data_IF_247649310701
#
_entry.id   IF_247649310701
#
_cell.length_a   1.000
_cell.length_b   1.000
_cell.length_c   1.000
_cell.angle_alpha   90.00
_cell.angle_beta   90.00
_cell.angle_gamma   90.00
#
_symmetry.space_group_name_H-M   'P 1'
#
loop_
_entity.id
_entity.type
_entity.pdbx_description
1 polymer ?
#
# COMPACT_ATOMS: atom_id res chain seq x y z
N UNK A 1 -28.24 7.08 -27.64
CA UNK A 1 -27.11 6.95 -27.10
C UNK A 1 -26.58 7.47 -25.65
N UNK A 2 -27.49 7.90 -24.88
CA UNK A 2 -27.25 8.28 -23.18
C UNK A 2 -27.28 6.81 -22.34
N UNK A 3 -28.13 5.84 -22.88
CA UNK A 3 -28.37 4.58 -22.45
C UNK A 3 -26.87 4.12 -22.41
N UNK A 4 -26.45 3.98 -23.47
CA UNK A 4 -25.27 3.17 -23.42
C UNK A 4 -24.26 3.48 -22.58
N UNK A 5 -24.33 4.84 -23.02
CA UNK A 5 -23.37 5.94 -22.02
C UNK A 5 -22.79 5.66 -20.66
N UNK A 6 -24.59 5.67 -19.88
CA UNK A 6 -24.77 5.27 -18.98
C UNK A 6 -24.32 3.87 -18.33
N UNK A 7 -24.37 2.78 -19.12
CA UNK A 7 -24.04 1.21 -18.89
C UNK A 7 -22.34 1.51 -18.92
N UNK A 8 -21.65 1.71 -20.33
CA UNK A 8 -20.41 2.06 -20.12
C UNK A 8 -19.84 2.28 -19.04
N UNK A 9 -20.53 3.46 -18.16
CA UNK A 9 -19.70 3.93 -16.65
C UNK A 9 -19.50 2.82 -15.71
N UNK A 10 -20.78 1.51 -15.85
CA UNK A 10 -20.55 0.85 -15.12
C UNK A 10 -20.01 -0.73 -14.99
N UNK A 11 -19.70 -1.05 -16.82
CA UNK A 11 -19.30 -1.79 -17.35
C UNK A 11 -17.70 -2.18 -17.90
N UNK A 12 -16.92 -2.99 -17.67
CA UNK A 12 -15.70 -2.75 -18.86
C UNK A 12 -15.95 -4.15 -19.78
N UNK A 13 -15.87 -3.46 -21.21
CA UNK A 13 -15.77 -4.31 -21.70
C UNK A 13 -14.13 -5.02 -22.52
N UNK A 14 -13.68 -6.03 -23.36
CA UNK A 14 -12.28 -5.93 -23.50
C UNK A 14 -12.28 -5.42 -25.14
N UNK A 15 -11.91 -5.19 -25.67
CA UNK A 15 -11.40 -4.41 -26.98
C UNK A 15 -12.10 -5.52 -27.49
N UNK A 16 -12.02 -6.55 -28.02
CA UNK A 16 -12.38 -7.42 -29.42
C UNK A 16 -13.96 -7.80 -28.74
N UNK A 17 -14.64 -7.35 -27.69
CA UNK A 17 -16.03 -7.41 -27.13
C UNK A 17 -16.84 -6.12 -27.86
N UNK A 18 -16.37 -5.19 -27.94
CA UNK A 18 -16.30 -3.50 -28.41
C UNK A 18 -16.44 -3.77 -30.07
N UNK A 19 -15.63 -4.51 -30.79
CA UNK A 19 -15.38 -4.33 -31.94
C UNK A 19 -16.34 -5.43 -32.75
N UNK A 20 -16.64 -6.69 -31.69
CA UNK A 20 -17.78 -7.78 -32.33
C UNK A 20 -19.11 -6.78 -32.02
N UNK A 21 -19.07 -5.90 -30.73
CA UNK A 21 -20.48 -5.30 -30.79
C UNK A 21 -20.60 -4.00 -31.88
N UNK A 22 -19.47 -3.50 -32.14
CA UNK A 22 -19.90 -2.31 -33.59
C UNK A 22 -19.96 -3.10 -34.70
N UNK A 23 -19.59 -4.14 -34.98
CA UNK A 23 -19.47 -4.57 -36.57
C UNK A 23 -21.36 -5.16 -36.93
N UNK A 24 -22.04 -5.39 -35.41
CA UNK A 24 -23.46 -5.24 -35.85
C UNK A 24 -24.14 -3.92 -35.76
N UNK A 25 -23.56 -3.20 -34.91
CA UNK A 25 -24.21 -1.38 -34.98
C UNK A 25 -23.91 -0.85 -36.21
N UNK A 26 -22.53 -0.85 -36.79
CA UNK A 26 -22.27 -0.22 -38.35
C UNK A 26 -23.47 -1.20 -39.33
N UNK A 27 -23.61 -2.46 -39.05
CA UNK A 27 -24.34 -2.89 -40.01
C UNK A 27 -26.22 -2.32 -40.07
N UNK A 28 -26.66 -1.85 -38.94
CA UNK A 28 -27.70 -1.43 -38.28
C UNK A 28 -27.58 0.89 -38.73
N UNK A 29 -26.82 0.77 -38.96
CA UNK A 29 -26.07 2.24 -39.10
C UNK A 29 -26.30 2.53 -40.46
N UNK A 30 -25.32 1.59 -41.36
CA UNK A 30 -25.73 1.77 -42.72
C UNK A 30 -27.71 1.37 -43.40
N UNK A 31 -27.70 0.33 -42.97
CA UNK A 31 -29.28 -0.30 -43.46
C UNK A 31 -29.97 1.28 -43.08
N UNK A 32 -30.51 2.07 -42.41
CA UNK A 32 -30.79 3.12 -41.43
C UNK A 32 -30.76 4.68 -42.72
N UNK A 33 -29.13 4.31 -42.78
CA UNK A 33 -28.78 5.68 -43.23
C UNK A 33 -28.81 5.44 -44.78
N UNK A 34 -29.66 4.31 -45.57
CA UNK A 34 -29.30 3.87 -46.91
C UNK A 34 -28.45 3.60 -47.57
N UNK A 35 -27.21 3.03 -46.79
CA UNK A 35 -25.50 3.05 -47.21
C UNK A 35 -25.90 1.22 -47.86
N UNK A 36 -25.18 1.00 -48.79
CA UNK A 36 -24.94 -0.14 -48.94
C UNK A 36 -23.67 -1.22 -47.77
N UNK A 37 -24.13 -2.35 -47.97
CA UNK A 37 -23.54 -3.20 -46.70
C UNK A 37 -21.89 -3.46 -46.86
N UNK A 38 -21.71 -3.09 -48.14
CA UNK A 38 -20.31 -3.25 -48.84
C UNK A 38 -19.76 -1.65 -48.38
N UNK A 39 -20.42 -0.52 -48.33
CA UNK A 39 -20.05 0.86 -48.25
C UNK A 39 -18.94 0.72 -46.79
N UNK A 40 -17.49 1.41 -47.14
CA UNK A 40 -16.50 1.38 -46.15
C UNK A 40 -16.80 1.67 -44.93
N UNK A 41 -16.17 1.08 -43.75
CA UNK A 41 -16.90 1.75 -42.28
C UNK A 41 -16.25 3.31 -42.12
N UNK A 42 -15.03 3.85 -42.45
CA UNK A 42 -14.56 4.51 -42.09
C UNK A 42 -15.46 6.01 -42.57
N UNK A 43 -17.03 5.97 -43.35
CA UNK A 43 -17.28 6.98 -43.68
C UNK A 43 -18.82 6.95 -42.41
N UNK A 44 -18.55 5.83 -41.84
CA UNK A 44 -19.44 5.78 -40.60
C UNK A 44 -18.52 6.67 -39.28
N UNK A 45 -17.91 6.59 -39.30
CA UNK A 45 -16.72 7.48 -38.13
C UNK A 45 -16.42 8.73 -38.12
N UNK A 46 -16.29 9.21 -38.99
CA UNK A 46 -15.97 10.88 -40.36
C UNK A 46 -16.85 11.39 -39.53
N UNK A 47 -16.06 12.58 -39.14
CA UNK A 47 -16.65 13.62 -38.37
C UNK A 47 -17.46 14.23 -39.51
N UNK A 48 -17.01 14.85 -40.26
CA UNK A 48 -18.18 15.10 -41.07
C UNK A 48 -19.34 14.98 -41.95
N UNK A 49 -19.49 12.97 -41.94
CA UNK A 49 -19.49 12.55 -42.18
C UNK A 49 -21.03 12.33 -41.16
N UNK A 50 -21.19 11.30 -40.75
CA UNK A 50 -21.90 10.35 -39.92
C UNK A 50 -21.38 10.18 -38.29
N UNK A 51 -20.35 10.64 -38.34
CA UNK A 51 -19.59 11.00 -36.95
C UNK A 51 -19.93 9.98 -35.59
N UNK A 52 -20.12 8.94 -36.18
CA UNK A 52 -20.26 7.71 -35.29
C UNK A 52 -19.04 7.45 -34.34
N UNK A 53 -19.03 7.22 -32.80
CA UNK A 53 -17.79 7.60 -32.19
C UNK A 53 -18.24 5.74 -31.91
N UNK A 54 -16.50 5.13 -31.68
CA UNK A 54 -16.75 3.70 -31.77
C UNK A 54 -16.77 3.60 -30.26
N UNK A 55 -17.72 2.61 -29.95
CA UNK A 55 -17.94 2.11 -28.43
C UNK A 55 -16.65 1.50 -27.34
N UNK A 56 -15.52 1.73 -28.34
CA UNK A 56 -14.04 1.09 -27.46
C UNK A 56 -13.64 2.60 -26.75
N UNK A 57 -13.93 3.20 -27.59
CA UNK A 57 -13.46 5.02 -27.60
C UNK A 57 -14.66 5.79 -26.43
N UNK A 58 -15.73 5.57 -26.74
CA UNK A 58 -16.60 6.06 -25.54
C UNK A 58 -16.79 5.05 -24.20
N UNK A 59 -16.07 3.81 -24.40
CA UNK A 59 -16.01 3.56 -22.92
C UNK A 59 -14.48 3.98 -22.64
N UNK A 60 -13.91 4.37 -22.85
CA UNK A 60 -12.26 5.12 -22.52
C UNK A 60 -12.85 6.53 -21.69
N UNK A 61 -13.37 7.26 -22.65
CA UNK A 61 -13.84 8.86 -22.19
C UNK A 61 -14.49 8.08 -20.72
N UNK A 62 -16.03 7.02 -20.79
CA UNK A 62 -16.30 7.02 -19.96
C UNK A 62 -15.70 6.87 -18.43
N UNK A 63 -14.87 5.77 -19.00
CA UNK A 63 -13.84 4.77 -17.48
C UNK A 63 -13.16 6.06 -16.81
N UNK A 64 -12.58 6.82 -17.33
CA UNK A 64 -11.82 8.24 -17.21
C UNK A 64 -12.66 8.73 -16.82
N UNK A 65 -13.67 10.09 -17.17
CA UNK A 65 -14.35 10.69 -16.54
C UNK A 65 -15.35 9.79 -14.77
N UNK A 66 -15.42 8.74 -15.05
CA UNK A 66 -15.84 8.14 -13.82
C UNK A 66 -15.06 8.19 -13.04
N UNK A 67 -13.80 7.55 -13.23
CA UNK A 67 -12.86 7.27 -12.19
C UNK A 67 -11.97 8.94 -11.20
N UNK A 68 -11.99 9.90 -12.60
CA UNK A 68 -11.39 11.26 -11.77
C UNK A 68 -12.76 11.30 -10.99
N UNK A 69 -13.67 11.44 -11.07
CA UNK A 69 -14.95 11.38 -10.40
C UNK A 69 -15.00 10.86 -9.18
N UNK A 70 -14.84 9.61 -8.93
CA UNK A 70 -14.23 8.86 -7.79
C UNK A 70 -13.37 9.51 -7.13
N UNK A 71 -11.89 9.27 -7.59
CA UNK A 71 -10.98 10.45 -7.25
C UNK A 71 -11.05 11.77 -6.60
N UNK A 72 -11.92 12.52 -7.50
CA UNK A 72 -11.78 14.21 -7.49
C UNK A 72 -13.30 14.34 -6.29
N UNK A 73 -13.98 13.52 -6.33
CA UNK A 73 -15.38 14.28 -6.17
C UNK A 73 -15.52 14.13 -4.11
N UNK A 74 -16.55 14.00 -3.99
CA UNK A 74 -16.98 14.53 -2.76
C UNK A 74 -16.40 13.41 -1.54
N UNK A 75 -15.98 13.99 -0.52
CA UNK A 75 -15.38 13.48 0.39
C UNK A 75 -15.44 11.66 1.01
N UNK A 76 -16.80 11.46 1.01
CA UNK A 76 -17.22 10.08 1.15
C UNK A 76 -16.99 9.22 0.11
N UNK A 77 -16.78 9.46 -1.10
CA UNK A 77 -16.43 9.35 -2.32
C UNK A 77 -14.70 8.58 -2.52
N UNK A 78 -14.13 10.23 -2.51
CA UNK A 78 -13.04 9.65 -2.28
C UNK A 78 -11.92 9.03 -1.09
N UNK A 79 -12.87 8.95 0.44
CA UNK A 79 -12.76 7.68 1.49
C UNK A 79 -13.01 6.08 0.40
N UNK A 80 -14.10 6.28 0.11
CA UNK A 80 -14.42 4.72 -0.47
C UNK A 80 -13.34 4.27 -1.62
N UNK A 81 -12.93 5.21 -2.27
CA UNK A 81 -12.45 5.00 -3.83
C UNK A 81 -10.63 5.09 -3.10
N UNK A 82 -10.21 5.86 -1.74
CA UNK A 82 -9.06 5.63 -0.92
C UNK A 82 -8.79 3.93 -0.67
N UNK A 83 -10.02 3.58 0.06
CA UNK A 83 -10.09 2.48 0.66
C UNK A 83 -9.98 1.25 -0.68
N UNK A 84 -10.74 1.23 -1.67
CA UNK A 84 -10.56 0.56 -2.84
C UNK A 84 -9.48 -0.04 -2.64
N UNK A 85 -8.63 1.20 -3.39
CA UNK A 85 -6.99 1.38 -3.90
C UNK A 85 -6.07 0.62 -2.65
N UNK A 86 -6.40 0.97 -1.22
CA UNK A 86 -5.57 0.00 -0.48
C UNK A 86 -6.00 -0.90 -0.04
N UNK A 87 -7.06 -1.59 -0.11
CA UNK A 87 -7.52 -2.90 -0.42
C UNK A 87 -6.73 -3.74 -1.54
N UNK A 88 -6.56 -3.25 -2.42
CA UNK A 88 -6.24 -4.02 -3.88
C UNK A 88 -4.90 -3.77 -3.25
N UNK A 89 -3.97 -2.51 -3.00
CA UNK A 89 -2.52 -2.86 -2.73
C UNK A 89 -2.54 -4.19 -1.70
N UNK A 90 -2.95 -4.49 -0.86
CA UNK A 90 -3.24 -5.22 0.45
C UNK A 90 -3.35 -6.34 0.02
N UNK A 91 -3.93 -6.48 -1.44
CA UNK A 91 -4.19 -8.44 -2.17
C UNK A 91 -3.09 -8.62 -2.71
N UNK A 92 -2.45 -6.94 -3.36
CA UNK A 92 -1.53 -7.73 -4.55
C UNK A 92 -0.09 -7.56 -3.58
N UNK A 93 -0.11 -6.93 -2.33
CA UNK A 93 0.86 -6.82 -1.14
C UNK A 93 2.09 -6.14 -2.26
N UNK A 94 1.80 -4.86 -2.38
CA UNK A 94 2.72 -4.38 -3.13
C UNK A 94 3.09 -2.65 -2.32
N UNK A 95 3.88 -2.18 -2.50
CA UNK A 95 4.34 -0.63 -2.09
C UNK A 95 3.85 0.27 -3.18
N UNK A 96 4.01 -0.12 -4.36
CA UNK A 96 3.31 0.36 -5.63
C UNK A 96 2.10 1.18 -5.50
N UNK A 97 1.37 1.87 -6.30
CA UNK A 97 0.42 2.42 -6.48
C UNK A 97 -0.33 0.87 -7.60
N UNK A 98 -1.38 0.54 -7.57
CA UNK A 98 -1.98 -0.47 -8.11
C UNK A 98 -2.45 -0.14 -9.79
N UNK A 99 -2.30 1.74 -9.86
CA UNK A 99 -2.21 2.18 -11.47
C UNK A 99 -0.80 1.76 -11.94
N UNK A 100 0.03 1.77 -11.06
CA UNK A 100 1.54 1.76 -12.19
C UNK A 100 1.86 0.14 -12.59
N UNK A 101 1.30 -1.01 -11.59
CA UNK A 101 1.57 -2.44 -11.75
C UNK A 101 0.42 -2.71 -13.22
N UNK A 102 1.30 -3.56 -13.83
CA UNK A 102 0.81 -4.72 -14.59
C UNK A 102 0.31 -5.57 -13.98
N UNK A 103 -1.13 -5.73 -13.73
CA UNK A 103 -1.87 -6.10 -13.09
C UNK A 103 -2.15 -7.47 -13.85
N UNK A 104 -1.99 -8.86 -14.40
CA UNK A 104 -1.69 -9.77 -15.27
C UNK A 104 -2.88 -10.70 -14.46
N UNK A 105 -3.40 -10.22 -13.08
CA UNK A 105 -4.66 -10.83 -12.18
C UNK A 105 -6.20 -10.68 -12.78
N UNK A 106 -7.31 -11.76 -13.80
CA UNK A 106 -8.65 -11.31 -13.42
C UNK A 106 -8.95 -11.83 -12.26
N UNK A 107 -8.96 -10.38 -11.19
CA UNK A 107 -10.20 -11.01 -10.23
C UNK A 107 -11.40 -10.38 -10.34
N UNK A 108 -12.60 -11.29 -9.82
CA UNK A 108 -13.81 -10.89 -10.96
C UNK A 108 -14.30 -9.36 -10.00
N UNK A 109 -15.25 -9.31 -10.70
CA UNK A 109 -15.70 -7.69 -9.74
C UNK A 109 -14.88 -6.83 -9.27
N UNK A 110 -14.37 -6.32 -10.16
CA UNK A 110 -13.24 -5.49 -9.49
C UNK A 110 -13.24 -4.30 -10.85
N UNK A 111 -14.28 -3.61 -10.93
CA UNK A 111 -14.23 -2.60 -12.00
C UNK A 111 -13.21 -1.32 -11.84
N UNK A 112 -12.68 -0.95 -10.85
CA UNK A 112 -11.69 0.12 -10.83
C UNK A 112 -10.09 -0.84 -11.75
N UNK A 113 -9.89 -2.18 -10.59
CA UNK A 113 -8.46 -2.73 -11.47
C UNK A 113 -8.74 -3.30 -12.96
N UNK A 114 -10.39 -3.55 -13.32
CA UNK A 114 -10.21 -3.63 -14.89
C UNK A 114 -10.11 -2.37 -15.48
N UNK A 115 -11.15 -1.35 -15.09
CA UNK A 115 -10.25 0.25 -15.65
C UNK A 115 -8.87 0.20 -15.83
N UNK A 116 -8.60 0.35 -14.50
CA UNK A 116 -6.98 0.34 -14.77
C UNK A 116 -6.41 -0.22 -15.62
N UNK A 117 -6.86 -1.61 -15.78
CA UNK A 117 -5.63 -2.50 -16.97
C UNK A 117 -5.65 -2.18 -18.04
N UNK A 118 -7.55 -1.60 -18.71
CA UNK A 118 -7.88 -0.97 -20.03
C UNK A 118 -6.73 0.47 -20.15
N UNK A 119 -6.55 1.26 -19.09
CA UNK A 119 -6.08 2.35 -19.34
C UNK A 119 -4.69 2.00 -19.54
N UNK A 120 -4.10 1.45 -18.60
CA UNK A 120 -2.44 1.09 -18.73
C UNK A 120 -2.32 0.69 -20.60
N UNK A 121 -3.26 -0.32 -21.24
CA UNK A 121 -2.88 -0.75 -22.07
C UNK A 121 -3.09 0.04 -23.64
N UNK A 122 -3.91 1.39 -23.18
CA UNK A 122 -3.80 2.71 -23.81
C UNK A 122 -2.96 3.72 -23.35
N UNK A 123 -1.70 3.23 -22.70
CA UNK A 123 -0.69 3.81 -22.12
C UNK A 123 -1.32 4.89 -21.13
N UNK A 124 -2.24 5.09 -20.90
CA UNK A 124 -3.06 6.38 -19.75
C UNK A 124 -2.40 5.76 -18.29
N UNK A 125 -1.77 6.75 -17.97
CA UNK A 125 -1.02 6.72 -16.38
C UNK A 125 -2.04 7.54 -15.79
N UNK A 126 -2.97 7.02 -14.56
CA UNK A 126 -3.32 8.33 -13.41
C UNK A 126 -2.94 8.77 -12.65
N UNK A 127 -1.22 8.13 -12.60
CA UNK A 127 -1.09 8.65 -11.39
C UNK A 127 0.32 8.88 -12.19
N UNK A 128 1.35 10.60 -11.98
CA UNK A 128 2.55 10.75 -12.31
C UNK A 128 3.18 10.39 -11.21
N UNK A 129 3.85 9.72 -10.52
CA UNK A 129 4.70 9.53 -9.87
C UNK A 129 5.98 9.51 -10.49
N UNK A 130 6.53 9.64 -12.01
CA UNK A 130 7.62 10.22 -12.53
C UNK A 130 7.76 11.95 -11.76
N UNK A 131 7.17 12.67 -11.70
CA UNK A 131 7.14 14.34 -11.35
C UNK A 131 6.67 14.63 -9.62
N UNK A 132 6.11 13.62 -9.40
CA UNK A 132 5.78 14.17 -7.79
C UNK A 132 5.92 13.53 -6.95
N UNK A 133 6.98 12.62 -7.02
CA UNK A 133 7.52 11.09 -5.70
C UNK A 133 7.42 11.54 -4.48
N UNK A 134 7.80 13.16 -3.82
CA UNK A 134 7.56 13.39 -2.82
C UNK A 134 6.01 14.01 -2.31
N UNK A 135 5.45 13.87 -2.92
CA UNK A 135 3.80 14.69 -2.35
C UNK A 135 2.76 13.21 -2.24
N UNK A 136 3.38 11.87 -2.81
CA UNK A 136 2.42 11.08 -2.88
C UNK A 136 1.74 10.13 -1.95
N UNK A 137 0.67 10.42 -1.12
CA UNK A 137 0.25 9.64 -0.13
C UNK A 137 -0.50 8.33 0.14
N UNK A 138 -0.03 7.91 -1.09
CA UNK A 138 -0.90 6.71 -1.63
C UNK A 138 -0.23 5.77 -1.58
N UNK A 139 1.46 5.82 -1.69
CA UNK A 139 2.42 4.80 -1.82
C UNK A 139 3.12 4.00 0.06
N UNK A 140 3.13 3.02 -0.38
CA UNK A 140 3.61 2.38 1.59
C UNK A 140 5.06 2.64 1.03
N UNK A 141 5.40 3.80 2.41
CA UNK A 141 7.01 4.29 2.54
C UNK A 141 7.32 3.19 3.12
N UNK A 142 8.83 2.51 3.00
CA UNK A 142 9.34 1.60 3.43
C UNK A 142 10.67 1.06 3.04
N UNK A 143 10.48 0.85 1.75
CA UNK A 143 11.24 0.24 1.08
C UNK A 143 11.94 0.51 -0.09
N UNK A 144 13.33 0.13 -0.63
CA UNK A 144 13.73 0.78 -2.09
C UNK A 144 13.34 -0.10 -3.30
N UNK A 145 13.46 -1.37 -3.12
CA UNK A 145 13.12 -2.23 -4.08
C UNK A 145 11.90 -3.28 -3.92
N UNK A 146 10.74 -3.34 -4.69
CA UNK A 146 9.42 -3.89 -4.24
C UNK A 146 9.53 -5.50 -4.90
N UNK A 147 9.54 -6.39 -4.07
CA UNK A 147 10.23 -8.08 -4.46
C UNK A 147 9.19 -8.14 -6.16
N UNK A 148 7.64 -7.67 -5.98
CA UNK A 148 7.36 -7.72 -7.18
C UNK A 148 8.34 -7.59 -8.52
N UNK A 149 8.58 -6.19 -8.73
CA UNK A 149 9.80 -6.24 -9.77
C UNK A 149 10.62 -7.03 -9.86
N UNK A 150 11.22 -7.89 -9.24
CA UNK A 150 11.76 -8.77 -9.30
C UNK A 150 11.63 -10.17 -9.57
N UNK A 151 10.02 -10.91 -9.14
CA UNK A 151 9.66 -12.25 -9.22
C UNK A 151 8.93 -12.12 -10.76
N UNK A 152 8.79 -13.41 -11.18
CA UNK A 152 7.86 -13.48 -12.21
C UNK A 152 6.57 -13.05 -11.78
N UNK A 153 5.50 -12.82 -12.76
CA UNK A 153 3.93 -12.44 -12.97
C UNK A 153 3.65 -13.63 -12.70
N UNK A 154 4.09 -14.47 -12.65
CA UNK A 154 2.88 -15.95 -12.51
C UNK A 154 3.21 -16.02 -10.67
N UNK A 155 4.04 -16.05 -10.15
CA UNK A 155 3.90 -16.03 -8.86
C UNK A 155 3.74 -15.16 -8.40
N UNK A 156 3.34 -13.94 -8.44
CA UNK A 156 3.16 -12.53 -7.91
C UNK A 156 1.75 -12.70 -6.79
N UNK A 157 0.69 -13.35 -7.60
CA UNK A 157 -0.54 -13.82 -6.89
C UNK A 157 -0.63 -14.81 -5.71
N UNK A 158 0.20 -16.05 -6.37
CA UNK A 158 0.20 -17.65 -5.82
C UNK A 158 1.03 -16.99 -4.06
N UNK A 159 2.45 -15.73 -4.50
CA UNK A 159 3.02 -15.94 -2.97
C UNK A 159 2.22 -14.51 -2.31
N UNK A 160 1.30 -14.30 -2.39
CA UNK A 160 0.74 -12.91 -1.73
C UNK A 160 0.81 -12.91 -0.42
N UNK A 161 -0.08 -14.73 0.14
CA UNK A 161 -0.81 -14.87 1.28
C UNK A 161 0.62 -15.52 1.82
N UNK A 162 1.03 -15.83 1.33
CA UNK A 162 2.86 -16.21 1.99
C UNK A 162 3.45 -15.28 2.60
N UNK A 163 3.75 -14.11 1.47
CA UNK A 163 4.72 -12.80 1.42
C UNK A 163 3.87 -12.03 3.16
N UNK A 164 2.64 -11.92 2.93
CA UNK A 164 1.71 -11.23 4.14
C UNK A 164 2.12 -11.74 5.56
N UNK A 165 1.29 -13.45 5.34
CA UNK A 165 1.39 -14.19 6.50
C UNK A 165 3.06 -13.83 7.33
N UNK A 166 4.40 -13.93 6.68
CA UNK A 166 5.97 -12.93 6.78
C UNK A 166 6.34 -12.23 6.86
N UNK A 167 4.99 -10.68 6.47
CA UNK A 167 5.09 -9.14 6.28
C UNK A 167 6.61 -9.17 5.67
N UNK A 168 6.96 -9.82 4.28
CA UNK A 168 7.89 -9.52 3.32
C UNK A 168 7.17 -8.84 2.32
N UNK A 169 7.57 -7.60 1.94
CA UNK A 169 7.22 -6.34 0.67
C UNK A 169 8.14 -5.81 -0.06
N UNK A 170 9.49 -5.97 0.67
CA UNK A 170 10.54 -5.28 -0.28
C UNK A 170 11.86 -6.22 -0.36
N UNK A 171 12.89 -6.17 -0.45
CA UNK A 171 14.34 -6.96 -0.81
C UNK A 171 14.52 -7.16 0.72
N UNK A 172 15.13 -5.59 1.18
CA UNK A 172 15.65 -5.42 2.65
C UNK A 172 14.73 -6.46 3.54
N UNK A 173 13.77 -6.58 3.38
CA UNK A 173 13.23 -8.08 4.17
C UNK A 173 13.55 -9.02 4.19
N UNK A 174 14.99 -9.32 2.73
CA UNK A 174 15.19 -10.65 2.99
C UNK A 174 16.23 -11.29 2.97
N UNK A 175 17.10 -9.66 3.36
CA UNK A 175 18.63 -9.39 3.49
C UNK A 175 19.20 -9.40 4.62
N UNK A 176 20.69 -10.11 4.71
CA UNK A 176 21.13 -9.80 5.96
C UNK A 176 21.26 -8.09 6.55
N UNK A 177 21.43 -8.15 8.04
CA UNK A 177 22.04 -6.36 8.14
C UNK A 177 23.41 -6.03 7.57
N UNK A 178 24.17 -6.88 6.93
CA UNK A 178 25.12 -6.20 5.81
C UNK A 178 24.42 -5.42 4.14
N UNK A 179 23.20 -6.13 4.05
CA UNK A 179 22.52 -5.36 3.06
C UNK A 179 22.97 -5.99 1.87
N UNK A 180 23.94 -7.35 2.04
CA UNK A 180 24.50 -7.78 0.68
C UNK A 180 24.31 -9.23 0.31
N UNK A 181 24.20 -9.89 1.50
CA UNK A 181 23.96 -11.14 2.15
C UNK A 181 22.12 -11.63 1.77
N UNK A 182 22.00 -12.11 1.20
CA UNK A 182 20.37 -12.69 1.18
C UNK A 182 20.20 -14.11 2.34
N UNK A 183 19.68 -13.79 3.39
CA UNK A 183 18.94 -14.54 4.60
C UNK A 183 18.65 -16.22 3.89
N UNK A 184 18.95 -17.08 4.57
CA UNK A 184 18.55 -18.33 4.37
C UNK A 184 17.05 -18.51 4.66
N UNK A 185 16.37 -18.75 3.93
CA UNK A 185 14.46 -19.69 4.16
C UNK A 185 14.37 -19.45 5.72
N UNK A 186 15.35 -20.61 6.52
CA UNK A 186 14.86 -20.66 7.93
C UNK A 186 15.21 -19.79 8.80
N UNK A 187 16.33 -19.00 7.95
CA UNK A 187 16.99 -17.57 9.12
C UNK A 187 15.64 -16.44 9.24
N UNK A 188 15.42 -16.46 8.41
CA UNK A 188 14.16 -15.59 7.74
C UNK A 188 13.30 -15.51 8.85
N UNK A 189 12.04 -17.03 8.91
CA UNK A 189 11.36 -17.45 9.29
C UNK A 189 11.66 -17.22 11.30
N UNK A 190 12.76 -17.44 11.93
CA UNK A 190 13.42 -17.10 13.00
C UNK A 190 13.07 -15.79 13.26
N UNK A 191 14.06 -14.82 12.93
CA UNK A 191 14.11 -13.40 13.00
C UNK A 191 12.48 -12.83 12.56
N UNK A 192 11.58 -13.14 12.00
CA UNK A 192 9.78 -12.98 12.39
C UNK A 192 9.48 -14.02 13.41
N UNK A 193 10.28 -14.82 14.05
CA UNK A 193 9.42 -15.50 15.32
C UNK A 193 8.46 -16.34 14.70
N UNK A 194 8.28 -17.48 13.60
CA UNK A 194 8.13 -18.12 12.89
C UNK A 194 7.89 -19.47 13.08
N UNK A 195 7.49 -20.35 12.30
CA UNK A 195 7.36 -21.88 12.46
C UNK A 195 8.70 -22.20 11.63
N UNK A 196 9.69 -22.86 11.70
CA UNK A 196 10.83 -22.92 10.99
C UNK A 196 10.18 -24.71 10.06
N UNK A 197 9.40 -25.09 10.64
CA UNK A 197 8.73 -26.46 10.17
C UNK A 197 8.18 -25.76 8.61
N UNK A 198 8.94 -26.47 7.90
CA UNK A 198 7.56 -26.23 6.09
C UNK A 198 8.67 -26.36 5.42
N UNK A 199 8.31 -26.69 3.76
CA UNK A 199 8.64 -26.64 2.87
C UNK A 199 9.09 -25.60 2.55
N UNK A 200 10.33 -25.10 1.85
CA UNK A 200 10.77 -23.48 1.00
C UNK A 200 9.72 -22.97 0.03
N UNK A 201 8.88 -21.87 -0.02
CA UNK A 201 8.00 -21.98 -1.00
C UNK A 201 8.85 -21.70 -2.54
N UNK A 202 7.89 -21.54 -3.57
CA UNK A 202 8.73 -21.76 -5.09
C UNK A 202 8.90 -20.03 -5.61
N UNK A 203 7.94 -19.34 -4.82
CA UNK A 203 8.08 -17.50 -4.81
C UNK A 203 9.87 -17.33 -4.39
N UNK A 204 9.85 -17.85 -3.28
CA UNK A 204 11.55 -17.61 -3.22
C UNK A 204 12.76 -18.32 -3.77
N UNK A 205 12.51 -19.48 -4.14
CA UNK A 205 13.40 -19.57 -4.92
C UNK A 205 13.71 -19.78 -6.24
N UNK A 206 12.55 -18.68 -7.02
CA UNK A 206 12.39 -17.69 -7.92
C UNK A 206 13.08 -16.13 -7.68
N UNK A 207 13.06 -15.88 -6.27
CA UNK A 207 13.80 -14.57 -5.80
C UNK A 207 15.66 -15.58 -6.11
N UNK A 208 15.72 -15.86 -5.55
CA UNK A 208 17.32 -16.70 -5.22
C UNK A 208 17.72 -16.92 -6.34
N UNK A 209 17.10 -17.49 -7.80
CA UNK A 209 17.71 -17.89 -9.03
C UNK A 209 18.09 -16.34 -9.40
N UNK A 210 16.98 -15.48 -9.32
CA UNK A 210 17.16 -13.97 -10.01
C UNK A 210 18.01 -13.01 -9.54
N UNK A 211 18.10 -13.12 -8.02
CA UNK A 211 18.93 -12.31 -6.98
C UNK A 211 20.20 -12.75 -6.54
N UNK A 212 20.68 -13.92 -7.07
CA UNK A 212 22.24 -14.35 -6.02
C UNK A 212 22.88 -14.30 -7.95
N UNK A 213 24.28 -14.00 -7.37
CA UNK A 213 25.38 -13.85 -8.70
C UNK A 213 25.91 -15.05 -8.84
N UNK A 214 25.52 -16.00 -7.71
CA UNK A 214 26.59 -17.25 -7.45
C UNK A 214 25.81 -18.12 -8.18
N UNK A 215 25.96 -18.94 -8.81
CA UNK A 215 25.07 -20.31 -8.99
C UNK A 215 25.45 -21.26 -8.64
N UNK A 216 26.91 -21.37 -8.01
CA UNK A 216 27.79 -22.56 -7.26
C UNK A 216 27.73 -22.40 -5.98
N UNK A 217 27.10 -21.71 -5.14
CA UNK A 217 26.37 -22.36 -3.79
C UNK A 217 27.21 -21.49 -2.84
N UNK A 218 28.98 -20.97 -3.25
CA UNK A 218 29.59 -20.96 -1.99
C UNK A 218 29.49 -19.52 -1.08
N UNK A 219 28.61 -18.54 -1.56
CA UNK A 219 28.61 -17.27 -1.17
C UNK A 219 27.02 -17.09 -1.66
N UNK A 220 26.29 -16.51 -0.52
CA UNK A 220 24.75 -16.37 -0.79
C UNK A 220 24.27 -14.24 -1.20
N UNK A 221 25.53 -13.82 -1.85
CA UNK A 221 25.71 -12.51 -2.76
C UNK A 221 24.69 -12.24 -3.41
N UNK A 222 24.15 -10.90 -3.38
CA UNK A 222 23.21 -10.36 -4.34
C UNK A 222 24.36 -10.06 -5.23
N UNK A 223 23.50 -9.55 -6.62
CA UNK A 223 23.39 -8.88 -7.62
C UNK A 223 24.23 -7.55 -7.66
N UNK A 224 25.12 -7.05 -8.21
CA UNK A 224 25.60 -5.67 -7.62
C UNK A 224 24.73 -4.71 -8.29
N UNK A 225 23.82 -5.20 -8.84
CA UNK A 225 22.79 -3.94 -9.74
C UNK A 225 21.58 -3.53 -8.19
N UNK A 226 21.40 -4.38 -7.72
CA UNK A 226 20.81 -4.41 -6.80
C UNK A 226 21.32 -3.91 -5.24
N UNK A 227 22.72 -3.72 -4.79
CA UNK A 227 23.58 -3.36 -3.37
C UNK A 227 23.67 -2.17 -3.27
N UNK A 228 23.93 -1.61 -4.85
CA UNK A 228 23.98 0.27 -4.75
C UNK A 228 22.69 1.14 -4.58
N UNK A 229 21.69 0.13 -4.64
CA UNK A 229 20.31 0.54 -4.41
C UNK A 229 19.72 0.78 -3.09
N UNK A 230 20.28 -0.59 -2.42
CA UNK A 230 20.37 -0.96 -1.07
C UNK A 230 20.63 0.09 0.17
N UNK A 231 22.02 0.38 -0.24
CA UNK A 231 23.12 0.57 0.62
C UNK A 231 22.36 2.32 0.72
N UNK A 232 22.52 2.70 -0.01
CA UNK A 232 21.44 4.61 0.13
C UNK A 232 20.62 4.81 0.81
N UNK A 233 19.61 3.51 1.70
CA UNK A 233 18.32 3.71 2.65
C UNK A 233 18.61 3.01 3.85
N UNK A 234 19.34 2.94 5.08
CA UNK A 234 18.94 2.63 6.22
C UNK A 234 18.15 3.23 6.68
N UNK A 235 16.77 3.11 6.12
CA UNK A 235 15.47 3.85 6.76
C UNK A 235 15.09 2.46 7.67
N UNK A 236 14.80 2.47 9.12
CA UNK A 236 13.78 1.85 10.19
C UNK A 236 12.60 1.94 9.63
N UNK A 237 11.90 0.52 9.25
CA UNK A 237 11.05 0.17 8.52
C UNK A 237 9.41 0.34 9.91
N UNK A 238 8.82 0.94 9.99
CA UNK A 238 7.92 1.03 10.67
C UNK A 238 6.64 0.19 9.82
N UNK A 239 6.57 -1.29 9.46
CA UNK A 239 5.51 -1.69 9.30
C UNK A 239 4.62 -1.03 9.96
N UNK A 240 2.89 -0.71 9.64
CA UNK A 240 1.66 -0.46 9.84
C UNK A 240 1.26 -1.51 10.14
N UNK A 241 1.10 -1.46 11.59
CA UNK A 241 0.49 -3.07 12.22
C UNK A 241 -1.00 -2.59 12.56
N UNK A 242 -2.08 -2.21 12.44
CA UNK A 242 -3.48 -1.70 13.32
C UNK A 242 -3.67 -2.22 13.82
N UNK A 243 -3.05 -3.71 14.07
CA UNK A 243 -3.62 -5.01 15.70
C UNK A 243 -2.54 -5.37 15.68
N UNK A 244 -1.38 -5.17 15.82
CA UNK A 244 -0.16 -5.32 17.09
C UNK A 244 -0.44 -4.71 18.50
N UNK A 245 -1.01 -6.20 19.28
CA UNK A 245 -0.82 -5.75 20.52
C UNK A 245 0.37 -5.52 20.70
N UNK A 246 1.18 -4.41 21.13
CA UNK A 246 2.55 -4.15 21.83
C UNK A 246 2.33 -5.05 23.06
N UNK A 247 3.58 -5.90 23.23
CA UNK A 247 3.92 -6.48 24.53
C UNK A 247 3.54 -5.44 25.48
N UNK A 248 3.15 -5.88 26.85
CA UNK A 248 2.84 -5.34 27.89
C UNK A 248 3.89 -4.61 28.38
N UNK A 249 4.32 -3.61 28.58
CA UNK A 249 5.48 -2.51 28.81
C UNK A 249 6.37 -1.71 27.46
N UNK A 250 5.36 -0.96 27.19
CA UNK A 250 6.28 -0.30 26.30
C UNK A 250 6.19 1.29 26.51
N UNK A 251 7.07 2.46 26.58
CA UNK A 251 7.39 3.68 26.60
C UNK A 251 7.39 4.41 25.39
N UNK A 252 6.21 5.11 25.27
CA UNK A 252 6.06 5.72 24.19
C UNK A 252 6.43 7.45 24.16
N UNK A 253 7.08 7.77 23.44
CA UNK A 253 7.57 8.94 23.56
C UNK A 253 6.81 10.07 22.60
N UNK A 254 6.93 11.28 23.08
CA UNK A 254 6.49 12.40 21.76
C UNK A 254 6.08 13.88 22.44
N UNK A 255 6.77 14.93 21.38
CA UNK A 255 6.55 16.23 21.92
C UNK A 255 5.49 17.21 20.97
N UNK A 256 4.49 17.85 21.46
CA UNK A 256 3.82 18.57 20.74
C UNK A 256 4.38 19.99 20.04
N UNK A 257 5.42 20.42 20.30
CA UNK A 257 5.99 21.38 20.25
C UNK A 257 8.11 20.83 20.34
N UNK A 258 8.80 21.58 19.43
CA UNK A 258 10.20 21.93 19.44
C UNK A 258 10.29 22.05 20.45
N UNK A 259 9.79 23.50 21.22
CA UNK A 259 10.42 23.54 22.70
C UNK A 259 9.76 22.78 24.26
N UNK A 260 9.09 21.91 23.81
CA UNK A 260 8.25 21.22 24.74
C UNK A 260 8.97 20.00 25.74
N UNK A 261 8.99 20.11 26.91
CA UNK A 261 9.51 18.50 27.62
C UNK A 261 8.94 17.66 26.68
N UNK A 262 9.42 16.35 26.42
CA UNK A 262 9.30 14.77 25.73
C UNK A 262 8.09 14.66 27.02
N UNK A 263 6.85 14.12 26.80
CA UNK A 263 5.55 13.22 27.18
C UNK A 263 6.40 11.73 27.23
N UNK A 264 6.07 11.14 28.22
CA UNK A 264 6.68 9.87 28.79
C UNK A 264 5.23 9.11 28.95
N UNK A 265 4.89 8.01 28.14
CA UNK A 265 3.88 7.31 28.34
C UNK A 265 3.81 5.82 28.37
N UNK A 266 3.52 5.14 29.43
CA UNK A 266 3.68 3.07 29.39
C UNK A 266 1.83 3.00 28.73
N UNK A 267 2.17 2.05 27.64
CA UNK A 267 0.72 1.92 27.08
C UNK A 267 0.15 0.82 28.09
N UNK A 268 -1.50 0.79 28.13
CA UNK A 268 -2.03 0.28 28.89
C UNK A 268 -2.92 -0.57 28.16
N UNK A 269 -3.84 0.24 27.62
CA UNK A 269 -5.15 -0.22 26.67
C UNK A 269 -5.54 0.17 25.70
N UNK A 270 -6.89 -0.26 24.67
CA UNK A 270 -7.29 0.08 23.77
C UNK A 270 -7.73 1.51 24.24
N UNK A 271 -8.63 2.63 23.41
CA UNK A 271 -9.11 3.46 23.39
C UNK A 271 -10.49 3.44 22.51
N UNK A 272 -11.58 3.85 23.74
CA UNK A 272 -13.22 3.75 22.80
C UNK A 272 -13.46 5.03 22.37
N UNK A 273 -12.30 5.94 22.09
CA UNK A 273 -12.36 7.21 21.20
C UNK A 273 -12.38 7.39 19.68
N UNK A 274 -13.16 8.50 18.57
CA UNK A 274 -12.90 8.03 17.64
C UNK A 274 -11.77 8.61 17.00
N UNK A 275 -11.30 9.58 17.89
CA UNK A 275 -10.00 9.66 17.68
C UNK A 275 -8.78 9.41 18.01
N UNK A 276 -8.76 9.13 19.01
CA UNK A 276 -7.36 8.15 19.59
C UNK A 276 -7.80 6.92 19.60
N UNK A 277 -6.62 5.80 19.41
CA UNK A 277 -6.66 4.23 19.19
C UNK A 277 -6.01 3.27 20.48
N UNK A 278 -5.41 4.30 21.24
CA UNK A 278 -4.86 3.35 22.76
C UNK A 278 -4.87 5.24 23.37
N UNK A 279 -4.71 4.31 24.71
CA UNK A 279 -4.39 5.37 26.10
C UNK A 279 -3.56 4.44 27.34
N UNK A 280 -2.95 5.24 27.41
CA UNK A 280 -1.26 5.18 28.24
C UNK A 280 -1.49 5.97 29.64
N UNK A 281 -0.86 5.28 30.78
CA UNK A 281 -0.52 5.75 31.88
C UNK A 281 0.65 6.71 31.74
N UNK A 282 0.20 8.08 32.10
CA UNK A 282 1.24 9.04 32.12
C UNK A 282 2.39 9.23 32.95
N UNK A 283 3.81 9.27 32.65
CA UNK A 283 5.08 9.63 33.16
C UNK A 283 5.92 11.22 33.19
N UNK A 284 6.44 11.34 34.45
CA UNK A 284 7.19 12.24 34.36
C UNK A 284 8.74 11.93 34.97
N UNK A 285 9.32 13.07 34.86
CA UNK A 285 11.12 13.15 35.37
C UNK A 285 10.74 12.76 36.74
N UNK A 286 11.55 11.85 37.58
CA UNK A 286 11.63 12.14 39.20
C UNK A 286 12.27 13.32 39.82
N UNK A 287 13.50 13.63 38.78
CA UNK A 287 14.53 14.92 38.80
C UNK A 287 14.61 15.74 37.37
N UNK A 288 14.34 17.30 38.23
CA UNK A 288 14.71 18.41 37.68
C UNK A 288 15.78 18.90 36.38
N UNK A 289 16.79 17.82 36.93
CA UNK A 289 17.63 17.68 35.72
C UNK A 289 18.09 16.78 34.81
N UNK A 290 17.90 17.54 33.41
CA UNK A 290 18.36 16.41 32.54
C UNK A 290 19.84 15.64 32.55
N UNK A 291 20.28 14.79 32.88
CA UNK A 291 21.39 14.06 33.24
C UNK A 291 21.47 13.72 31.52
N UNK A 292 22.41 13.69 30.54
CA UNK A 292 22.60 13.70 29.55
C UNK A 292 23.63 12.03 29.26
N UNK A 293 23.93 11.81 30.24
CA UNK A 293 24.67 10.88 30.86
C UNK A 293 23.83 9.42 31.11
N UNK A 294 22.96 9.90 31.35
CA UNK A 294 22.26 8.54 31.73
C UNK A 294 20.67 8.23 32.04
N UNK A 295 19.91 7.22 31.34
CA UNK A 295 18.71 7.06 31.26
C UNK A 295 18.10 7.58 32.00
N UNK A 296 16.92 8.49 32.15
CA UNK A 296 16.12 9.78 33.28
C UNK A 296 15.19 8.51 33.97
N UNK A 297 15.06 8.68 35.56
CA UNK A 297 14.11 8.06 36.20
C UNK A 297 12.70 8.57 35.73
N UNK A 298 11.61 7.59 35.50
CA UNK A 298 10.11 8.10 35.25
C UNK A 298 9.31 7.61 36.13
N UNK A 299 8.59 8.32 37.03
CA UNK A 299 7.71 8.33 38.06
C UNK A 299 6.35 8.42 37.33
N UNK A 300 5.45 7.97 37.72
CA UNK A 300 3.80 8.36 37.42
C UNK A 300 3.46 9.37 37.82
N UNK A 301 2.79 9.64 36.89
CA UNK A 301 1.98 11.19 37.50
C UNK A 301 0.79 11.72 38.15
N UNK A 302 0.12 12.26 39.05
CA UNK A 302 -0.65 12.03 39.91
C UNK A 302 -2.18 12.43 39.24
N UNK A 303 -2.06 13.58 38.49
CA UNK A 303 -2.75 13.80 37.76
C UNK A 303 -2.65 15.56 36.66
N UNK A 304 -2.79 15.40 35.86
CA UNK A 304 -2.70 16.86 34.99
C UNK A 304 -3.58 16.88 34.19
N UNK A 305 -3.75 17.92 33.49
CA UNK A 305 -4.75 18.67 33.04
C UNK A 305 -5.15 17.97 31.19
N UNK A 306 -4.34 17.11 31.26
CA UNK A 306 -4.23 16.24 30.16
C UNK A 306 -4.71 14.41 30.37
N UNK A 307 -5.28 14.52 31.89
CA UNK A 307 -5.94 13.53 32.43
C UNK A 307 -7.42 13.04 32.03
N UNK A 308 -7.35 11.89 31.36
CA UNK A 308 -8.54 11.74 30.77
C UNK A 308 -9.67 10.58 31.18
N UNK A 309 -9.39 10.04 32.46
CA UNK A 309 -9.50 9.35 33.56
C UNK A 309 -11.04 10.02 34.26
N UNK A 310 -12.34 9.31 33.74
CA UNK A 310 -13.39 9.59 34.41
C UNK A 310 -13.62 9.81 36.43
N UNK A 311 -12.47 8.91 36.77
CA UNK A 311 -12.57 8.59 38.36
C UNK A 311 -11.70 9.90 38.69
N UNK A 312 -12.19 10.78 39.46
CA UNK A 312 -10.95 11.97 40.33
C UNK A 312 -10.20 10.80 41.60
N UNK A 313 -10.74 9.76 41.88
CA UNK A 313 -10.32 9.22 42.74
C UNK A 313 -9.04 8.06 42.72
N UNK A 314 -8.13 8.08 42.08
CA UNK A 314 -6.58 7.52 41.91
C UNK A 314 -5.70 8.00 41.36
N UNK A 315 -4.40 8.29 42.21
CA UNK A 315 -2.95 8.55 41.85
C UNK A 315 -2.77 7.89 40.55
N UNK A 316 -3.62 8.17 38.90
CA UNK A 316 -3.50 7.20 38.06
C UNK A 316 -3.67 8.34 36.69
N UNK A 317 -2.93 9.35 36.40
CA UNK A 317 -3.32 10.22 35.01
C UNK A 317 -2.68 8.81 33.88
N UNK A 318 -4.06 9.24 33.50
CA UNK A 318 -4.18 8.31 31.56
C UNK A 318 -4.06 9.68 30.63
N UNK A 319 -3.75 9.15 29.46
CA UNK A 319 -3.43 9.98 28.41
C UNK A 319 -3.62 9.47 26.69
N UNK A 320 -4.53 10.34 26.03
CA UNK A 320 -4.47 9.89 24.79
C UNK A 320 -3.11 9.53 24.52
N UNK A 321 -2.82 8.32 23.70
CA UNK A 321 -1.62 8.02 22.43
C UNK A 321 -2.11 8.82 21.15
N UNK A 322 -1.05 9.59 20.49
CA UNK A 322 -0.97 10.37 19.31
C UNK A 322 -0.37 9.44 18.61
N UNK A 323 -1.15 9.07 17.42
CA UNK A 323 -0.62 8.13 16.28
C UNK A 323 0.55 8.43 15.08
N UNK A 324 1.03 9.36 15.72
CA UNK A 324 2.01 10.44 14.61
C UNK A 324 3.26 9.67 14.69
N UNK A 325 4.05 10.07 13.22
CA UNK A 325 5.01 9.42 12.58
C UNK A 325 6.41 9.75 13.65
N UNK A 326 6.14 10.71 14.63
CA UNK A 326 7.21 11.07 15.47
C UNK A 326 7.39 9.87 17.23
N UNK A 327 6.49 9.43 17.00
CA UNK A 327 6.79 8.58 18.22
C UNK A 327 8.30 7.76 18.08
N UNK A 328 8.59 7.74 18.97
CA UNK A 328 9.85 6.71 19.54
C UNK A 328 9.31 5.86 20.64
N UNK A 329 9.31 4.29 20.99
CA UNK A 329 9.16 3.39 21.25
C UNK A 329 10.37 3.03 21.88
N UNK A 330 10.22 2.89 23.56
CA UNK A 330 11.55 2.18 24.55
C UNK A 330 10.94 1.16 25.03
N UNK A 331 11.87 0.16 25.26
CA UNK A 331 11.10 -0.76 26.30
C UNK A 331 11.65 -0.41 27.37
N UNK A 332 10.82 -0.60 28.28
CA UNK A 332 11.01 -0.29 29.85
C UNK A 332 12.10 -1.34 30.74
N UNK A 333 13.59 -1.30 31.31
CA UNK A 333 13.87 -2.48 31.94
C UNK A 333 13.99 -2.44 33.14
N UNK A 334 12.36 -2.96 33.67
CA UNK A 334 11.97 -3.29 34.42
C UNK A 334 11.63 -4.48 34.89
N UNK A 335 12.46 -5.67 34.82
CA UNK A 335 12.00 -7.11 35.21
C UNK A 335 13.75 -6.85 36.05
N UNK A 336 13.92 -7.01 36.88
CA UNK A 336 14.87 -7.96 38.43
C UNK A 336 14.43 -7.82 39.77
#
# INVERSE_FOLDING_TARGET
>A
MPRIEYQLMAIVLKRDECNKMMTRINAIIKKRAGLEKSTPNFILYEKDLLGVKHIYDLQIEMLCKNLIYQANGNEKLKMIFKIKITQEQNKIWTSKCPGEILITSNRKNNWILDTLKILNSENIKICNHEIYRNKDKHRIKGGTIDLIDIMDTKYINISTSSRKAKNVMFIEDILEADGITLLKWKHLLKEKGLNIKGRIPKWFKNIEEKLLEDKEGKIRKIKNEYIDITQKKNININYFDENEKTNKNYIITWSERDDEHPLFVEDKKRSFSKNHKRIGRHLILADDAYNLNNSPNLIACEGCYRNVSKKKEYNNCLIYIENDELNRGIVSSDEV
#
